data_IF_451151040391
#
_entry.id   IF_451151040391
#
_cell.length_a   1.000
_cell.length_b   1.000
_cell.length_c   1.000
_cell.angle_alpha   90.00
_cell.angle_beta   90.00
_cell.angle_gamma   90.00
#
_symmetry.space_group_name_H-M   'P 1'
#
loop_
_entity.id
_entity.type
_entity.pdbx_description
1 polymer ?
#
# COMPACT_ATOMS: atom_id res chain seq x y z
N UNK A 1 -12.79 -19.66 11.72
CA UNK A 1 -11.90 -19.99 11.33
C UNK A 1 -10.57 -19.19 11.18
N UNK A 2 -9.68 -19.60 13.06
CA UNK A 2 -8.66 -18.54 13.11
C UNK A 2 -7.74 -18.88 12.16
N UNK A 3 -7.19 -17.97 11.34
CA UNK A 3 -5.69 -17.96 10.73
C UNK A 3 -4.63 -17.81 12.00
N UNK A 4 -4.20 -18.25 11.95
CA UNK A 4 -2.75 -17.74 12.73
C UNK A 4 -2.00 -17.60 12.15
N UNK A 5 -1.61 -16.05 12.67
CA UNK A 5 -0.79 -15.14 11.84
C UNK A 5 0.21 -15.39 12.83
N UNK A 6 1.25 -16.53 12.38
CA UNK A 6 2.51 -17.12 12.50
C UNK A 6 3.09 -15.95 11.78
N UNK A 7 3.91 -14.95 12.83
CA UNK A 7 5.36 -14.04 12.63
C UNK A 7 5.77 -14.88 11.53
N UNK A 8 5.62 -14.62 10.40
CA UNK A 8 6.64 -14.86 8.94
C UNK A 8 6.88 -13.04 8.80
N UNK A 9 8.35 -13.33 8.70
CA UNK A 9 9.44 -12.23 8.52
C UNK A 9 8.79 -11.65 6.69
N UNK A 10 7.87 -12.17 6.57
CA UNK A 10 7.26 -11.85 4.90
C UNK A 10 6.65 -10.56 4.34
N UNK A 11 6.69 -9.93 3.63
CA UNK A 11 6.13 -8.73 3.07
C UNK A 11 4.99 -8.66 2.62
N UNK A 12 3.79 -9.50 3.53
CA UNK A 12 2.41 -10.14 3.17
C UNK A 12 1.81 -8.49 3.91
N UNK A 13 1.27 -7.74 2.58
CA UNK A 13 0.68 -6.74 2.89
C UNK A 13 -0.78 -7.36 2.97
N UNK A 14 -1.11 -7.31 4.08
CA UNK A 14 -2.82 -7.63 4.17
C UNK A 14 -3.96 -7.01 4.38
N UNK A 15 -3.43 -5.50 4.60
CA UNK A 15 -4.05 -4.10 4.67
C UNK A 15 -4.12 -3.23 3.10
N UNK A 16 -5.91 -3.61 3.21
CA UNK A 16 -6.50 -2.63 2.17
C UNK A 16 -6.35 -3.25 0.82
N UNK A 17 -7.24 -4.08 0.60
CA UNK A 17 -7.56 -4.50 -1.00
C UNK A 17 -6.59 -4.70 -1.95
N UNK A 18 -5.08 -5.27 -1.21
CA UNK A 18 -3.62 -5.32 -1.57
C UNK A 18 -3.91 -6.25 -2.79
N UNK A 19 -3.20 -5.94 -4.02
CA UNK A 19 -3.83 -5.98 -5.22
C UNK A 19 -2.65 -7.14 -5.46
N UNK A 20 -1.26 -6.99 -5.19
CA UNK A 20 0.04 -7.53 -5.37
C UNK A 20 1.52 -6.29 -5.95
N UNK A 21 1.92 -7.16 -5.96
CA UNK A 21 3.26 -6.73 -6.39
C UNK A 21 3.44 -6.50 -7.85
N UNK A 22 4.09 -5.21 -8.70
CA UNK A 22 4.23 -5.84 -9.99
C UNK A 22 5.51 -4.98 -10.84
N UNK A 23 6.04 -4.57 -11.77
CA UNK A 23 7.36 -4.69 -11.99
C UNK A 23 7.63 -3.20 -12.57
N UNK A 24 8.44 -2.70 -12.44
CA UNK A 24 8.18 -1.11 -12.90
C UNK A 24 7.67 -0.49 -11.91
N UNK A 25 6.93 1.29 -12.59
CA UNK A 25 6.01 1.74 -12.88
C UNK A 25 5.10 1.80 -13.15
N UNK A 26 3.77 1.36 -12.46
CA UNK A 26 2.32 0.80 -12.65
C UNK A 26 1.51 1.84 -12.67
N UNK A 27 1.61 2.98 -12.00
CA UNK A 27 0.43 3.87 -11.53
C UNK A 27 1.55 4.88 -12.07
N UNK A 28 0.90 5.84 -12.80
CA UNK A 28 1.87 6.73 -13.75
C UNK A 28 1.91 7.90 -13.05
N UNK A 29 0.91 8.76 -11.91
CA UNK A 29 0.37 9.65 -11.24
C UNK A 29 1.63 9.44 -9.84
N UNK A 30 2.49 10.12 -10.09
CA UNK A 30 3.45 10.32 -8.78
C UNK A 30 2.82 11.12 -7.91
N UNK A 31 2.84 10.84 -6.84
CA UNK A 31 1.93 12.29 -6.17
C UNK A 31 2.82 12.72 -4.67
N UNK A 32 3.77 11.80 -4.37
CA UNK A 32 4.85 12.41 -3.64
C UNK A 32 5.99 11.21 -2.69
N UNK A 33 6.35 11.21 -1.78
CA UNK A 33 7.10 10.76 -1.38
C UNK A 33 6.64 10.62 0.29
N UNK A 34 6.24 9.44 0.95
CA UNK A 34 5.29 9.01 2.08
C UNK A 34 6.43 7.99 2.95
N UNK A 35 5.63 7.92 3.91
CA UNK A 35 6.47 7.12 5.28
C UNK A 35 6.09 5.78 5.44
N UNK A 36 4.60 5.71 4.99
CA UNK A 36 3.52 4.66 5.43
C UNK A 36 2.75 4.32 4.57
N UNK A 37 2.10 3.09 3.87
CA UNK A 37 1.12 2.55 3.05
C UNK A 37 -0.04 3.48 3.67
N UNK A 38 -0.66 3.60 4.75
CA UNK A 38 -2.10 4.48 5.15
C UNK A 38 -2.00 5.78 4.33
N UNK A 39 -0.86 7.12 4.47
CA UNK A 39 -0.51 8.02 4.33
C UNK A 39 -0.60 7.67 2.52
N UNK A 40 -0.59 6.97 1.69
CA UNK A 40 -0.03 6.81 0.29
C UNK A 40 -1.60 6.78 -0.17
N UNK A 41 -2.21 5.59 0.37
CA UNK A 41 -3.84 5.39 0.13
C UNK A 41 -4.61 6.11 0.26
N UNK A 42 -4.30 6.86 1.63
CA UNK A 42 -5.05 8.20 1.79
C UNK A 42 -5.21 9.83 1.15
N UNK A 43 -3.94 9.61 0.29
CA UNK A 43 -4.15 10.69 -0.76
C UNK A 43 -4.38 10.39 -2.04
N UNK A 44 -4.31 9.62 -2.44
CA UNK A 44 -4.53 8.43 -3.69
C UNK A 44 -6.41 8.49 -3.56
N UNK A 45 -7.08 8.55 -2.51
CA UNK A 45 -8.60 8.22 -2.13
C UNK A 45 -8.65 9.54 -2.67
N UNK A 46 -8.67 10.39 -2.85
CA UNK A 46 -9.35 11.90 -3.66
C UNK A 46 -9.83 11.74 -5.00
N UNK A 47 -8.89 11.15 -5.35
CA UNK A 47 -9.36 11.04 -7.39
C UNK A 47 -9.48 9.59 -7.60
N UNK A 48 -8.50 8.46 -7.10
CA UNK A 48 -8.03 7.50 -7.86
C UNK A 48 -8.66 6.36 -7.33
N UNK A 49 -8.46 4.99 -7.84
CA UNK A 49 -8.89 3.58 -7.61
C UNK A 49 -8.07 3.01 -6.92
N UNK A 50 -6.65 3.37 -6.82
CA UNK A 50 -5.29 2.57 -6.70
C UNK A 50 -4.40 3.46 -6.26
N UNK A 51 -3.72 2.82 -5.11
CA UNK A 51 -3.10 3.32 -4.56
C UNK A 51 -1.49 2.80 -4.72
N UNK A 52 -0.35 3.40 -5.11
CA UNK A 52 0.70 2.17 -5.76
C UNK A 52 1.87 3.08 -4.78
N UNK A 53 2.64 1.96 -4.12
CA UNK A 53 3.75 2.50 -3.20
C UNK A 53 5.35 1.53 -4.07
N UNK A 54 6.25 2.26 -4.05
CA UNK A 54 7.49 1.57 -4.45
C UNK A 54 8.43 2.33 -3.89
N UNK A 55 9.85 1.92 -3.68
CA UNK A 55 11.36 2.49 -3.52
C UNK A 55 10.95 2.47 -2.03
N UNK A 56 10.23 1.87 -1.44
CA UNK A 56 10.26 2.20 0.29
C UNK A 56 9.18 3.78 0.66
N UNK A 57 8.88 4.25 -0.41
CA UNK A 57 8.47 5.55 0.08
C UNK A 57 7.79 6.29 -1.06
N UNK A 58 7.67 6.48 -2.84
CA UNK A 58 7.61 6.61 -3.97
C UNK A 58 5.92 6.13 -3.83
N UNK A 59 4.92 7.36 -3.92
CA UNK A 59 3.55 7.22 -3.57
C UNK A 59 3.16 7.57 -4.85
N UNK A 60 2.58 6.63 -5.80
CA UNK A 60 1.89 7.05 -6.82
C UNK A 60 0.38 6.34 -6.90
N UNK A 61 -0.63 7.15 -7.26
CA UNK A 61 -2.17 6.70 -7.93
C UNK A 61 -2.15 6.39 -9.24
N UNK A 62 -3.71 5.77 -9.60
CA UNK A 62 -4.23 5.35 -10.61
C UNK A 62 -5.28 4.82 -10.80
N UNK A 63 -6.26 4.70 -11.80
CA UNK A 63 -7.26 4.81 -12.24
C UNK A 63 -8.01 3.09 -12.88
N UNK A 64 -6.71 2.87 -13.24
CA UNK A 64 -6.54 1.16 -13.58
C UNK A 64 -5.46 0.21 -13.23
N UNK A 65 -5.45 -0.63 -13.46
CA UNK A 65 -4.48 -1.69 -13.21
C UNK A 65 -4.42 -2.72 -13.93
N UNK A 66 -3.61 -2.90 -15.33
CA UNK A 66 -4.05 -3.90 -16.52
C UNK A 66 -2.61 -4.75 -16.59
N UNK A 67 -1.28 -4.72 -15.32
CA UNK A 67 -0.54 -4.82 -15.54
C UNK A 67 -0.69 -6.30 -15.09
N UNK A 68 0.23 -7.52 -15.32
CA UNK A 68 0.28 -8.95 -14.38
C UNK A 68 1.04 -8.92 -13.12
N UNK A 69 0.63 -9.65 -12.01
CA UNK A 69 1.51 -9.41 -10.53
C UNK A 69 2.97 -10.10 -10.58
N UNK A 70 3.96 -9.82 -9.95
CA UNK A 70 5.58 -10.58 -9.77
C UNK A 70 4.88 -11.40 -8.74
N UNK A 71 6.14 -11.82 -8.59
CA UNK A 71 6.53 -12.75 -6.95
C UNK A 71 6.16 -11.34 -5.61
N UNK A 72 5.44 -11.59 -4.60
CA UNK A 72 5.51 -10.63 -3.79
C UNK A 72 7.11 -10.34 -3.07
N UNK A 73 7.81 -11.35 -3.36
CA UNK A 73 8.87 -10.99 -2.60
C UNK A 73 10.02 -9.40 -3.02
N UNK A 74 9.61 -9.60 -4.33
CA UNK A 74 10.19 -8.33 -5.19
C UNK A 74 9.69 -6.99 -4.27
N UNK A 75 8.72 -7.00 -3.67
CA UNK A 75 8.35 -5.77 -3.00
C UNK A 75 8.45 -5.70 -1.82
N UNK A 76 9.48 -6.19 -1.11
CA UNK A 76 9.66 -6.17 0.39
C UNK A 76 10.89 -5.40 0.91
N UNK A 77 10.42 -4.42 0.15
CA UNK A 77 11.27 -3.15 0.80
C UNK A 77 10.72 -2.17 2.16
N UNK A 78 11.21 -2.16 3.33
CA UNK A 78 10.84 -1.90 4.40
C UNK A 78 10.59 -0.38 4.02
N UNK A 79 9.17 0.28 4.59
CA UNK A 79 8.62 1.71 4.62
C UNK A 79 9.66 2.62 4.96
N UNK A 80 10.33 3.42 4.70
CA UNK A 80 10.95 4.63 4.94
C UNK A 80 12.44 3.88 5.47
N UNK A 81 13.26 3.37 4.43
CA UNK A 81 14.24 3.24 4.17
C UNK A 81 15.61 3.90 5.13
N UNK A 82 15.37 5.72 5.35
CA UNK A 82 16.17 6.69 5.90
C UNK A 82 15.89 6.47 7.21
N UNK A 83 15.15 5.88 8.18
CA UNK A 83 14.57 5.98 9.23
C UNK A 83 15.63 4.85 10.49
N UNK A 84 15.77 5.19 11.19
CA UNK A 84 16.42 3.86 12.40
C UNK A 84 15.20 3.39 12.74
N UNK A 85 13.58 3.53 12.57
CA UNK A 85 12.94 2.60 13.25
C UNK A 85 12.91 1.55 12.07
N UNK A 86 12.53 0.41 12.28
CA UNK A 86 12.42 -0.41 11.63
C UNK A 86 10.75 -0.89 11.27
N UNK A 87 10.22 -0.07 10.12
CA UNK A 87 8.42 -0.41 9.51
C UNK A 87 8.61 -1.75 9.51
N UNK A 88 7.36 -2.63 10.03
CA UNK A 88 6.81 -3.88 9.51
C UNK A 88 6.45 -3.59 8.36
N UNK A 89 5.86 -2.58 7.59
CA UNK A 89 5.35 -2.52 6.77
C UNK A 89 5.91 -2.86 5.01
N UNK A 90 5.79 -2.96 4.24
CA UNK A 90 6.41 -2.82 3.06
C UNK A 90 6.14 -2.04 2.09
N UNK A 91 6.63 -0.70 1.86
CA UNK A 91 6.93 -0.30 0.53
C UNK A 91 6.87 -0.23 -1.08
N UNK A 92 6.74 -1.50 -1.26
CA UNK A 92 7.50 -1.59 -2.90
C UNK A 92 8.55 -2.42 -3.06
N UNK A 93 9.16 -2.53 -3.69
CA UNK A 93 10.71 -3.04 -4.27
C UNK A 93 11.19 -1.52 -5.16
N UNK A 94 12.33 -2.05 -5.45
CA UNK A 94 13.06 -0.70 -5.81
C UNK A 94 12.73 -0.26 -7.52
N UNK A 95 12.61 -1.09 -7.64
CA UNK A 95 11.90 -1.25 -9.11
C UNK A 95 10.44 -2.04 -9.42
N UNK A 96 9.63 -1.95 -8.02
CA UNK A 96 8.69 -2.98 -8.00
C UNK A 96 7.61 -2.12 -7.30
N UNK A 97 6.24 -2.43 -7.56
CA UNK A 97 5.29 -1.54 -7.49
C UNK A 97 4.48 -2.54 -6.10
N UNK A 98 4.26 -1.91 -4.97
CA UNK A 98 2.71 -2.99 -4.54
C UNK A 98 1.68 -1.81 -4.50
N UNK A 99 0.68 -2.32 -5.23
CA UNK A 99 -0.74 -1.78 -5.53
C UNK A 99 -1.72 -2.25 -4.46
N UNK A 100 -2.54 -1.25 -4.47
CA UNK A 100 -3.75 -1.61 -3.46
C UNK A 100 -4.96 -1.16 -3.66
N UNK A 101 -5.86 -1.26 -3.98
CA UNK A 101 -6.74 -1.08 -4.18
C UNK A 101 -8.43 -0.48 -3.43
N UNK A 102 -8.29 0.90 -2.96
CA UNK A 102 -8.62 1.77 -2.11
C UNK A 102 -10.42 2.22 -2.38
N UNK A 103 -11.27 1.16 -2.85
CA UNK A 103 -12.92 1.04 -2.62
C UNK A 103 -13.45 1.11 -1.47
N UNK A 104 -12.70 0.14 -0.41
CA UNK A 104 -13.39 -0.09 0.76
C UNK A 104 -13.27 1.10 1.35
N UNK A 105 -11.72 2.00 1.23
CA UNK A 105 -11.17 2.84 2.05
C UNK A 105 -12.19 4.13 1.64
N UNK A 106 -12.36 4.27 0.53
CA UNK A 106 -13.42 5.42 -0.46
C UNK A 106 -14.70 4.90 0.43
N UNK A 107 -15.44 3.74 0.57
CA UNK A 107 -16.73 3.31 0.95
C UNK A 107 -16.82 3.70 2.39
N UNK A 108 -15.77 3.30 3.72
CA UNK A 108 -15.47 4.05 4.72
C UNK A 108 -15.60 5.39 5.06
N UNK A 109 -14.92 6.02 3.93
CA UNK A 109 -14.40 7.78 3.87
C UNK A 109 -15.75 8.06 4.23
N UNK A 110 -16.87 7.87 2.94
CA UNK A 110 -18.33 8.41 2.51
C UNK A 110 -19.57 7.73 3.68
N UNK A 111 -19.13 7.13 4.18
CA UNK A 111 -20.16 6.67 5.40
C UNK A 111 -20.09 7.09 6.50
N UNK A 112 -18.64 7.61 6.77
CA UNK A 112 -18.40 8.50 8.30
C UNK A 112 -17.31 9.73 7.94
N UNK A 113 -17.71 11.02 7.23
CA UNK A 113 -16.62 12.25 7.32
C UNK A 113 -15.66 12.22 8.86
N UNK A 114 -16.48 11.42 9.62
CA UNK A 114 -15.12 11.40 10.73
C UNK A 114 -14.26 10.51 11.34
N UNK A 115 -14.46 9.57 10.35
CA UNK A 115 -13.37 8.37 10.39
C UNK A 115 -12.20 8.52 10.07
N UNK A 116 -11.81 9.78 10.02
CA UNK A 116 -10.19 10.47 9.23
C UNK A 116 -9.33 9.85 10.15
N UNK A 117 -8.98 9.19 10.85
CA UNK A 117 -8.17 8.05 11.43
C UNK A 117 -8.04 6.67 11.67
N UNK A 118 -8.86 5.71 11.93
CA UNK A 118 -8.64 3.99 11.49
C UNK A 118 -9.31 3.01 11.07
N UNK A 119 -8.77 2.50 10.13
CA UNK A 119 -8.83 0.98 10.38
C UNK A 119 -7.41 0.27 9.67
N UNK A 120 -6.55 0.68 10.67
CA UNK A 120 -5.73 -0.77 10.65
C UNK A 120 -6.06 -1.32 11.69
N UNK A 121 -6.31 -2.68 11.53
CA UNK A 121 -7.28 -3.72 12.53
C UNK A 121 -6.35 -3.24 13.69
N UNK A 122 -6.69 -3.00 14.80
CA UNK A 122 -6.08 -3.03 16.41
C UNK A 122 -7.13 -4.47 17.21
N UNK A 123 -6.36 -5.13 17.95
CA UNK A 123 -6.80 -5.47 18.93
C UNK A 123 -7.47 -7.25 18.46
#
# INVERSE_FOLDING_TARGET
MQFNKLLDSTCLNTVYGYQGCFDGVTLDKMIGVVNSIDKCISLCAIDDNYAGIMNGSLCHCGSTLNQPSVDPSVCSIPCNRRSTYTSTDCCGGLHAMSIFNIKDYKSSLAEDPSQRHIRGIDH
#
